data_IF_084669266307
#
_entry.id   IF_084669266307
#
_cell.length_a   1.000
_cell.length_b   1.000
_cell.length_c   1.000
_cell.angle_alpha   90.00
_cell.angle_beta   90.00
_cell.angle_gamma   90.00
#
_symmetry.space_group_name_H-M   'P 1'
#
loop_
_entity.id
_entity.type
_entity.pdbx_description
1 polymer ?
#
# COMPACT_ATOMS: atom_id res chain seq x y z
N UNK A 1 -26.87 22.59 2.74
CA UNK A 1 -26.72 21.50 3.53
C UNK A 1 -28.36 20.77 3.55
N UNK A 2 -28.14 19.64 3.14
CA UNK A 2 -29.84 18.91 3.15
C UNK A 2 -30.37 18.33 4.43
N UNK A 3 -31.25 18.50 5.41
CA UNK A 3 -31.63 18.47 6.30
C UNK A 3 -32.49 17.11 6.31
N UNK A 4 -31.27 16.09 6.93
CA UNK A 4 -31.61 14.56 6.99
C UNK A 4 -32.63 15.22 7.84
N UNK A 5 -33.88 14.07 7.90
CA UNK A 5 -34.88 13.71 9.32
C UNK A 5 -34.22 13.78 10.82
N UNK A 6 -34.69 14.81 11.34
CA UNK A 6 -34.16 15.18 12.96
C UNK A 6 -35.04 14.29 13.59
N UNK A 7 -34.63 13.90 14.98
CA UNK A 7 -35.83 13.49 15.99
C UNK A 7 -36.29 12.15 15.52
N UNK A 8 -36.84 11.42 14.32
CA UNK A 8 -37.35 10.91 14.02
C UNK A 8 -37.07 9.31 14.11
N UNK A 9 -38.31 8.04 14.47
CA UNK A 9 -37.85 6.86 14.45
C UNK A 9 -36.69 5.89 13.43
N UNK A 10 -35.94 7.15 12.16
CA UNK A 10 -34.98 6.49 11.57
C UNK A 10 -34.10 6.74 12.02
N UNK A 11 -33.81 7.85 13.47
CA UNK A 11 -32.50 7.63 14.23
C UNK A 11 -31.83 8.87 13.67
N UNK A 12 -31.17 8.72 14.31
CA UNK A 12 -29.49 10.14 13.50
C UNK A 12 -28.64 9.17 12.28
N UNK A 13 -29.62 10.14 11.20
CA UNK A 13 -29.06 9.71 9.55
C UNK A 13 -27.75 10.50 9.41
N UNK A 14 -26.89 9.37 8.79
CA UNK A 14 -25.41 10.59 7.89
C UNK A 14 -25.89 9.75 6.39
N UNK A 15 -25.60 10.90 5.44
CA UNK A 15 -25.77 10.25 4.05
C UNK A 15 -24.41 9.79 4.09
N UNK A 16 -24.33 8.43 3.42
CA UNK A 16 -23.63 7.70 3.41
C UNK A 16 -22.99 7.81 1.86
N UNK A 17 -23.71 7.97 0.79
CA UNK A 17 -23.50 8.23 -0.56
C UNK A 17 -24.70 8.72 -1.48
N UNK A 18 -24.18 9.74 -2.23
CA UNK A 18 -25.54 10.26 -3.36
C UNK A 18 -25.50 9.66 -4.78
N UNK A 19 -26.53 9.17 -4.97
CA UNK A 19 -26.17 8.45 -5.69
C UNK A 19 -27.08 9.07 -7.48
N UNK A 20 -27.79 9.99 -6.92
CA UNK A 20 -27.87 10.70 -8.35
C UNK A 20 -28.09 11.96 -8.00
N UNK A 21 -27.88 13.09 -8.56
CA UNK A 21 -27.76 14.58 -8.55
C UNK A 21 -28.31 15.42 -8.98
N UNK A 22 -29.57 15.82 -9.50
CA UNK A 22 -29.65 17.14 -10.02
C UNK A 22 -30.12 18.42 -9.05
N UNK A 23 -29.95 19.37 -9.37
CA UNK A 23 -29.87 20.80 -8.53
C UNK A 23 -30.21 20.23 -6.98
N UNK A 24 -29.66 19.12 -6.21
CA UNK A 24 -29.77 18.34 -4.87
C UNK A 24 -29.66 16.85 -5.00
N UNK A 25 -29.58 16.44 -4.30
CA UNK A 25 -29.11 15.23 -4.22
C UNK A 25 -30.74 14.64 -4.10
N UNK A 26 -31.06 14.04 -5.62
CA UNK A 26 -32.20 12.96 -5.57
C UNK A 26 -32.33 11.56 -5.12
N UNK A 27 -31.32 11.10 -5.15
CA UNK A 27 -31.27 9.73 -4.62
C UNK A 27 -29.91 9.80 -3.95
N UNK A 28 -30.14 9.24 -2.86
CA UNK A 28 -28.49 9.27 -1.76
C UNK A 28 -28.88 7.47 -1.10
N UNK A 29 -27.68 7.19 -0.04
CA UNK A 29 -28.26 6.04 1.00
C UNK A 29 -27.87 6.69 2.08
N UNK A 30 -28.23 6.34 3.41
CA UNK A 30 -28.09 7.28 4.60
C UNK A 30 -27.70 5.95 5.62
N UNK A 31 -26.91 6.03 6.67
CA UNK A 31 -26.99 5.04 7.86
C UNK A 31 -27.45 5.37 8.89
N UNK A 32 -28.09 4.97 9.97
CA UNK A 32 -28.75 5.60 11.24
C UNK A 32 -27.40 4.72 11.82
N UNK A 33 -27.67 5.73 13.48
CA UNK A 33 -25.97 4.97 14.13
C UNK A 33 -25.99 3.79 14.54
N UNK A 34 -27.49 2.80 14.48
CA UNK A 34 -27.33 1.81 14.62
C UNK A 34 -26.74 0.77 13.40
N UNK A 35 -26.47 1.33 12.36
CA UNK A 35 -25.86 0.74 11.33
C UNK A 35 -26.70 0.21 10.56
N UNK A 36 -27.99 0.48 10.21
CA UNK A 36 -29.31 -0.16 9.21
C UNK A 36 -29.13 1.27 8.16
N UNK A 37 -28.81 0.61 7.03
CA UNK A 37 -28.83 1.14 5.76
C UNK A 37 -30.07 1.46 5.18
N UNK A 38 -30.56 2.72 4.66
CA UNK A 38 -31.82 3.48 4.14
C UNK A 38 -31.08 4.14 2.50
N UNK A 39 -31.93 3.72 1.46
CA UNK A 39 -32.13 4.10 0.19
C UNK A 39 -33.59 5.50 0.13
N UNK A 40 -32.74 6.68 0.18
CA UNK A 40 -33.58 7.54 -0.44
C UNK A 40 -33.66 8.82 -1.11
N UNK A 41 -34.88 8.42 -1.67
CA UNK A 41 -35.93 8.75 -2.99
C UNK A 41 -36.20 9.86 -2.72
N UNK A 42 -36.17 11.18 -3.30
CA UNK A 42 -36.96 12.43 -3.45
C UNK A 42 -38.10 12.27 -4.79
N UNK A 43 -39.07 11.83 -3.86
CA UNK A 43 -40.62 11.68 -4.56
C UNK A 43 -41.29 13.02 -4.92
N UNK A 44 -41.36 13.70 -4.02
CA UNK A 44 -42.40 14.94 -4.65
C UNK A 44 -41.59 16.15 -4.46
N UNK A 45 -41.88 17.49 -4.66
CA UNK A 45 -42.08 18.44 -4.17
C UNK A 45 -43.25 19.37 -3.87
N UNK A 46 -43.56 20.09 -3.06
CA UNK A 46 -44.86 21.26 -2.79
C UNK A 46 -43.85 22.75 -2.60
N UNK A 47 -44.30 23.70 -2.50
CA UNK A 47 -43.95 25.08 -2.26
C UNK A 47 -43.43 25.30 -0.94
N UNK A 48 -43.31 24.77 0.02
CA UNK A 48 -43.38 24.23 1.38
C UNK A 48 -42.45 23.27 1.76
N UNK A 49 -42.49 22.16 1.08
CA UNK A 49 -42.14 20.74 1.68
C UNK A 49 -41.73 19.81 0.23
N UNK A 50 -40.47 19.32 0.86
CA UNK A 50 -40.20 18.52 -0.16
C UNK A 50 -40.41 16.80 0.76
N UNK A 51 -40.57 16.03 -0.67
CA UNK A 51 -41.02 14.58 -0.45
C UNK A 51 -40.33 13.66 -0.29
N UNK A 52 -39.95 12.88 0.65
CA UNK A 52 -39.17 11.26 0.23
C UNK A 52 -39.68 10.36 0.80
N UNK A 53 -39.47 9.28 0.07
CA UNK A 53 -39.34 7.99 0.42
C UNK A 53 -38.05 7.38 0.94
N UNK A 54 -38.00 6.90 2.11
CA UNK A 54 -36.80 5.96 2.86
C UNK A 54 -37.11 4.14 2.93
N UNK A 55 -36.37 3.84 2.36
CA UNK A 55 -36.22 2.54 2.00
C UNK A 55 -35.14 1.51 3.02
N UNK A 56 -35.51 0.55 4.18
CA UNK A 56 -34.73 -0.18 4.52
C UNK A 56 -34.43 -0.68 3.68
N UNK A 57 -32.97 -0.87 3.62
CA UNK A 57 -32.09 -1.81 2.17
C UNK A 57 -31.43 -2.34 2.88
N UNK A 58 -30.69 -3.80 2.59
CA UNK A 58 -29.51 -4.65 2.86
C UNK A 58 -28.33 -4.37 1.72
N UNK A 59 -27.12 -4.28 2.36
CA UNK A 59 -26.13 -3.97 1.70
C UNK A 59 -25.96 -4.51 -0.15
N UNK A 60 -26.25 -5.85 0.12
CA UNK A 60 -26.41 -6.31 -0.78
C UNK A 60 -27.41 -5.94 -1.99
N UNK A 61 -28.54 -5.63 -1.59
CA UNK A 61 -29.50 -4.61 -2.71
C UNK A 61 -29.19 -3.22 -3.22
N UNK A 62 -28.76 -2.49 -2.12
CA UNK A 62 -27.88 -1.32 -2.14
C UNK A 62 -26.89 -1.46 -3.22
N UNK A 63 -25.89 -2.46 -3.17
CA UNK A 63 -25.38 -2.39 -4.13
C UNK A 63 -26.03 -2.72 -5.58
N UNK A 64 -26.41 -3.33 -5.99
CA UNK A 64 -27.33 -3.71 -7.20
C UNK A 64 -27.78 -2.71 -7.56
N UNK A 65 -28.50 -1.13 -6.64
CA UNK A 65 -29.12 -0.42 -7.54
C UNK A 65 -28.09 0.52 -7.93
N UNK A 66 -26.63 0.75 -7.54
CA UNK A 66 -25.59 1.22 -7.38
C UNK A 66 -24.96 1.54 -8.67
N UNK A 67 -25.52 -0.22 -9.14
CA UNK A 67 -24.50 -1.36 -10.39
C UNK A 67 -26.09 -0.78 -11.66
N UNK A 68 -26.63 -0.39 -11.78
CA UNK A 68 -28.09 -0.47 -12.59
C UNK A 68 -28.57 -1.72 -12.90
N UNK A 69 -28.27 -2.42 -11.62
CA UNK A 69 -28.88 -4.12 -11.93
C UNK A 69 -29.94 -4.22 -11.16
N UNK A 70 -30.51 -3.12 -10.27
CA UNK A 70 -31.57 -3.12 -9.82
C UNK A 70 -32.12 -1.90 -10.02
N UNK A 71 -33.84 -1.46 -10.70
CA UNK A 71 -34.58 -0.03 -10.68
C UNK A 71 -34.64 0.45 -9.13
N UNK A 72 -34.44 1.84 -9.21
CA UNK A 72 -34.93 2.41 -8.02
C UNK A 72 -36.49 2.33 -7.45
N UNK A 73 -37.51 1.92 -8.80
CA UNK A 73 -38.29 1.64 -8.36
C UNK A 73 -38.63 0.26 -7.55
N UNK A 74 -38.11 -0.86 -8.47
CA UNK A 74 -37.97 -1.77 -7.55
C UNK A 74 -37.44 -2.39 -6.53
N UNK A 75 -36.07 -1.15 -5.90
CA UNK A 75 -35.84 -1.46 -4.66
C UNK A 75 -37.09 -0.90 -3.95
N UNK A 76 -37.65 0.23 -4.29
CA UNK A 76 -39.06 0.72 -3.52
C UNK A 76 -39.93 -0.62 -3.16
N UNK A 77 -40.63 -0.86 -4.02
CA UNK A 77 -42.03 -1.27 -4.69
C UNK A 77 -41.40 -3.29 -3.98
N UNK A 78 -40.31 -3.61 -3.81
CA UNK A 78 -40.07 -5.02 -3.28
C UNK A 78 -39.46 -4.74 -1.89
N UNK A 79 -39.69 -3.61 -1.13
CA UNK A 79 -38.42 -3.32 0.66
C UNK A 79 -38.72 -4.81 0.87
N UNK A 80 -37.61 -4.83 1.58
CA UNK A 80 -37.14 -6.03 1.93
C UNK A 80 -37.98 -6.26 2.97
N UNK A 81 -38.58 -5.60 4.15
CA UNK A 81 -39.52 -5.60 5.27
C UNK A 81 -40.89 -5.47 4.64
N UNK A 82 -41.49 -4.88 4.13
CA UNK A 82 -42.55 -4.97 3.34
C UNK A 82 -43.20 -3.63 3.68
N UNK A 83 -42.53 -2.50 3.91
CA UNK A 83 -43.28 -1.48 4.13
C UNK A 83 -41.76 -0.02 3.57
N UNK A 84 -42.24 1.34 4.06
CA UNK A 84 -41.81 2.30 3.68
C UNK A 84 -41.59 3.27 4.48
N UNK A 85 -40.31 4.47 4.52
CA UNK A 85 -41.20 6.09 5.18
C UNK A 85 -41.35 6.88 4.45
N UNK A 86 -42.73 7.16 4.37
CA UNK A 86 -42.33 8.68 3.76
C UNK A 86 -42.80 9.74 4.85
N UNK A 87 -41.50 10.82 4.41
CA UNK A 87 -41.03 11.76 5.14
C UNK A 87 -41.46 13.07 4.11
N UNK A 88 -41.77 13.80 5.28
CA UNK A 88 -41.93 15.53 4.28
C UNK A 88 -41.11 16.13 5.86
N UNK A 89 -40.54 17.04 4.70
CA UNK A 89 -39.34 17.83 4.99
C UNK A 89 -39.46 19.31 4.78
N UNK A 90 -39.55 20.03 5.55
CA UNK A 90 -40.13 21.53 5.43
C UNK A 90 -38.93 22.79 4.89
N UNK A 91 -39.38 23.26 3.76
CA UNK A 91 -38.04 24.11 3.14
C UNK A 91 -37.98 24.99 3.94
N UNK A 92 -38.56 25.76 5.02
CA UNK A 92 -38.24 26.85 5.66
C UNK A 92 -37.48 26.67 7.35
N UNK A 93 -37.59 25.53 7.25
CA UNK A 93 -37.13 24.56 8.64
C UNK A 93 -38.08 23.72 9.66
N UNK A 94 -38.30 22.77 10.53
CA UNK A 94 -40.15 22.65 10.91
C UNK A 94 -39.91 21.36 11.30
N UNK A 95 -40.85 20.89 12.19
CA UNK A 95 -41.12 19.98 12.13
C UNK A 95 -41.20 18.71 11.17
N UNK A 96 -40.39 17.63 10.82
CA UNK A 96 -40.66 16.63 10.40
C UNK A 96 -41.64 15.52 10.36
N UNK A 97 -42.68 15.67 9.35
CA UNK A 97 -43.69 14.55 9.64
C UNK A 97 -43.30 13.26 8.61
N UNK A 98 -43.12 11.96 9.57
CA UNK A 98 -43.24 10.65 8.89
C UNK A 98 -43.92 10.18 9.60
N UNK A 99 -44.32 8.93 8.21
CA UNK A 99 -45.64 8.22 8.53
C UNK A 99 -44.35 6.86 7.50
N UNK A 100 -45.18 5.60 8.43
CA UNK A 100 -44.99 4.47 7.99
C UNK A 100 -45.86 4.14 6.90
N UNK A 101 -45.44 3.56 5.58
CA UNK A 101 -46.64 3.19 4.60
C UNK A 101 -45.91 1.48 4.21
N UNK A 102 -47.14 0.61 3.98
CA UNK A 102 -47.30 -0.27 3.66
C UNK A 102 -46.81 -0.45 1.80
N UNK A 103 -46.19 -1.23 1.06
CA UNK A 103 -46.07 -1.07 -0.44
C UNK A 103 -47.46 -0.80 -1.26
N UNK A 104 -48.39 -1.36 -0.76
CA UNK A 104 -49.49 -1.22 -1.64
C UNK A 104 -50.45 0.00 -1.15
N UNK A 105 -49.55 0.82 0.22
CA UNK A 105 -50.52 2.07 0.29
C UNK A 105 -49.38 3.13 0.02
N UNK A 106 -48.57 3.32 -1.33
CA UNK A 106 -47.83 3.98 -2.25
C UNK A 106 -48.44 4.55 -3.35
N UNK A 107 -48.45 5.42 -2.94
CA UNK A 107 -49.07 6.31 -4.56
C UNK A 107 -48.36 6.19 -5.75
N UNK A 108 -48.53 5.44 -6.34
CA UNK A 108 -47.94 5.00 -8.23
C UNK A 108 -47.03 6.69 -9.12
N UNK A 109 -48.11 7.40 -8.44
CA UNK A 109 -47.43 8.87 -9.20
C UNK A 109 -46.24 9.25 -8.45
N UNK A 110 -46.25 9.01 -7.64
CA UNK A 110 -45.11 9.76 -6.75
C UNK A 110 -43.77 8.70 -6.74
N UNK A 111 -43.59 7.23 -7.17
CA UNK A 111 -42.72 6.62 -7.53
C UNK A 111 -42.22 7.03 -8.65
N UNK A 112 -40.85 6.38 -8.96
CA UNK A 112 -39.78 6.72 -10.17
C UNK A 112 -40.32 5.81 -11.27
N UNK A 113 -39.78 5.56 -12.68
CA UNK A 113 -40.50 4.96 -13.67
C UNK A 113 -39.76 3.73 -13.35
N UNK A 114 -40.16 2.84 -13.92
CA UNK A 114 -39.68 1.34 -13.49
C UNK A 114 -38.42 1.06 -14.14
N UNK A 115 -38.24 1.45 -15.10
CA UNK A 115 -36.81 1.35 -16.30
C UNK A 115 -36.01 2.34 -15.21
N UNK A 116 -36.34 3.42 -14.42
CA UNK A 116 -35.05 4.02 -13.90
C UNK A 116 -34.04 3.35 -13.23
N UNK A 117 -33.03 3.26 -13.67
CA UNK A 117 -31.64 2.70 -13.41
C UNK A 117 -30.36 3.68 -13.45
N UNK A 118 -29.69 3.95 -12.30
CA UNK A 118 -28.56 5.03 -12.23
C UNK A 118 -27.79 4.67 -13.20
N UNK A 119 -26.89 5.72 -14.30
CA UNK A 119 -25.88 5.51 -15.00
C UNK A 119 -24.97 5.04 -15.00
N UNK A 120 -24.36 4.25 -15.43
CA UNK A 120 -23.40 3.15 -14.37
C UNK A 120 -22.12 4.39 -15.30
N UNK A 121 -21.27 5.38 -14.42
CA UNK A 121 -20.68 6.09 -14.94
C UNK A 121 -19.35 4.97 -15.09
N UNK A 122 -19.26 4.78 -16.36
CA UNK A 122 -17.43 4.20 -16.43
C UNK A 122 -16.59 4.17 -15.92
N UNK A 123 -16.41 3.27 -14.83
CA UNK A 123 -15.17 3.50 -14.28
C UNK A 123 -13.76 4.08 -14.63
N UNK A 124 -13.74 5.20 -14.96
CA UNK A 124 -12.90 6.36 -15.63
C UNK A 124 -12.60 7.39 -15.11
N UNK A 125 -13.55 7.93 -13.68
CA UNK A 125 -13.20 8.58 -12.65
C UNK A 125 -12.28 8.48 -11.64
N UNK A 126 -11.11 8.82 -11.55
CA UNK A 126 -10.77 8.90 -10.21
C UNK A 126 -11.78 9.75 -9.38
N UNK A 127 -12.01 8.59 -8.51
CA UNK A 127 -12.94 9.67 -7.48
C UNK A 127 -11.87 10.22 -6.31
N UNK A 128 -11.68 11.38 -6.46
CA UNK A 128 -10.90 12.19 -5.38
C UNK A 128 -11.00 11.49 -4.21
N UNK A 129 -9.98 11.24 -3.45
CA UNK A 129 -10.57 10.57 -1.74
C UNK A 129 -10.93 11.95 -1.16
N UNK A 130 -11.99 11.86 -0.72
CA UNK A 130 -12.66 12.87 0.57
C UNK A 130 -11.73 12.42 1.68
N UNK A 131 -11.39 13.74 2.07
CA UNK A 131 -10.36 13.97 3.57
C UNK A 131 -11.25 13.23 4.25
N UNK A 132 -10.14 12.27 5.48
CA UNK A 132 -11.00 11.58 6.71
C UNK A 132 -12.26 10.37 6.51
N UNK A 133 -12.17 9.88 4.68
CA UNK A 133 -12.41 8.75 4.64
C UNK A 133 -11.72 7.31 4.32
N UNK A 134 -12.26 5.80 4.88
CA UNK A 134 -11.80 4.79 4.51
C UNK A 134 -11.72 3.98 3.15
N UNK A 135 -11.12 3.44 2.87
CA UNK A 135 -11.32 2.53 1.74
C UNK A 135 -10.93 1.17 2.46
N UNK A 136 -11.33 -0.07 1.82
CA UNK A 136 -11.55 -1.40 2.19
C UNK A 136 -10.79 -1.88 1.01
N UNK A 137 -9.72 -2.07 0.95
CA UNK A 137 -8.99 -3.30 0.28
C UNK A 137 -9.82 -4.77 0.41
N UNK A 138 -9.87 -5.34 -0.60
CA UNK A 138 -10.77 -6.38 -0.30
C UNK A 138 -9.68 -7.65 -1.18
N UNK A 139 -9.12 -8.31 -0.21
CA UNK A 139 -8.19 -9.55 -0.58
C UNK A 139 -8.78 -10.48 -1.18
N UNK A 140 -8.68 -10.98 -2.50
CA UNK A 140 -9.50 -12.90 -2.40
C UNK A 140 -8.60 -13.58 -2.86
N UNK A 141 -8.64 -14.88 -2.45
CA UNK A 141 -7.86 -15.84 -2.83
C UNK A 141 -8.65 -17.31 -3.46
N UNK A 142 -8.01 -17.43 -4.24
CA UNK A 142 -8.66 -18.62 -5.46
C UNK A 142 -7.62 -19.61 -5.58
N UNK A 143 -8.36 -21.23 -5.48
CA UNK A 143 -7.53 -22.09 -6.64
C UNK A 143 -8.20 -21.82 -7.97
N UNK A 144 -6.75 -21.89 -8.53
CA UNK A 144 -7.07 -21.97 -10.11
C UNK A 144 -7.93 -22.69 -11.09
N UNK A 145 -8.05 -24.11 -9.93
CA UNK A 145 -9.29 -25.00 -10.37
C UNK A 145 -10.24 -25.04 -8.89
N UNK A 146 -11.45 -24.53 -9.49
CA UNK A 146 -12.52 -24.17 -8.88
C UNK A 146 -12.96 -24.87 -8.02
N UNK A 147 -12.66 -26.22 -8.24
CA UNK A 147 -13.35 -27.35 -7.35
C UNK A 147 -12.30 -27.49 -6.52
N UNK A 148 -11.07 -27.53 -6.35
CA UNK A 148 -10.05 -27.62 -4.94
C UNK A 148 -10.37 -26.73 -3.76
N UNK A 149 -11.31 -27.21 -2.81
CA UNK A 149 -10.96 -26.57 -1.52
C UNK A 149 -9.39 -26.00 -1.33
N UNK A 150 -9.11 -24.85 -1.23
CA UNK A 150 -8.24 -24.26 -0.11
C UNK A 150 -8.28 -24.61 1.69
N UNK A 151 -6.85 -24.67 1.89
CA UNK A 151 -6.51 -24.49 3.19
C UNK A 151 -5.66 -23.42 3.86
N UNK A 152 -5.88 -23.23 4.86
CA UNK A 152 -5.65 -21.95 5.62
C UNK A 152 -4.11 -22.01 5.48
N UNK A 153 -3.39 -23.15 5.56
CA UNK A 153 -1.48 -22.93 5.09
C UNK A 153 -1.66 -22.55 4.08
N UNK A 154 -2.36 -22.62 2.61
CA UNK A 154 -2.15 -22.58 1.36
C UNK A 154 -2.46 -20.24 1.26
N UNK A 155 -3.68 -19.94 1.85
CA UNK A 155 -3.99 -18.46 1.80
C UNK A 155 -3.57 -17.93 2.55
N UNK A 156 -3.34 -17.88 3.80
CA UNK A 156 -2.64 -17.03 4.41
C UNK A 156 -0.87 -16.28 3.80
N UNK A 157 -0.45 -16.87 3.85
CA UNK A 157 0.61 -16.69 3.18
C UNK A 157 1.14 -15.68 1.73
N UNK A 158 -0.16 -16.34 0.94
CA UNK A 158 -0.12 -15.52 -0.64
C UNK A 158 -0.76 -13.92 0.23
N UNK A 159 -1.60 -14.10 1.42
CA UNK A 159 -2.09 -12.48 1.48
C UNK A 159 -1.11 -11.81 2.44
N UNK A 160 -0.06 -12.51 3.17
CA UNK A 160 0.90 -12.30 4.00
C UNK A 160 1.70 -10.95 2.85
N UNK A 161 1.98 -11.84 1.60
CA UNK A 161 3.15 -11.61 0.95
C UNK A 161 2.32 -10.50 0.12
N UNK A 162 0.98 -10.29 -0.44
CA UNK A 162 0.37 -9.15 -1.09
C UNK A 162 0.57 -8.02 0.00
N UNK A 163 0.19 -8.27 0.89
CA UNK A 163 0.37 -7.02 2.48
C UNK A 163 2.19 -6.88 2.52
N UNK A 164 2.68 -7.08 2.44
CA UNK A 164 3.95 -7.05 2.13
C UNK A 164 4.67 -6.49 0.82
N UNK A 165 3.68 -6.80 -0.10
CA UNK A 165 4.11 -6.08 -1.59
C UNK A 165 3.26 -4.81 -1.92
N UNK A 166 2.58 -4.49 -1.08
CA UNK A 166 1.37 -3.10 -1.02
C UNK A 166 2.00 -2.13 -0.14
N UNK A 167 3.00 -2.82 1.26
CA UNK A 167 3.31 -2.06 2.43
C UNK A 167 4.27 -1.29 1.46
N UNK A 168 5.37 -2.09 0.67
CA UNK A 168 6.46 -1.42 0.26
C UNK A 168 5.87 -0.43 -0.93
N UNK A 169 4.86 -0.27 -1.12
CA UNK A 169 4.53 0.31 -2.65
C UNK A 169 4.13 1.90 -2.00
N UNK A 170 3.42 1.69 -0.48
CA UNK A 170 3.18 2.38 -0.04
C UNK A 170 4.42 3.70 0.59
N UNK A 171 5.47 2.88 0.98
CA UNK A 171 6.51 3.26 1.74
C UNK A 171 7.22 3.82 0.36
N UNK A 172 7.24 3.78 -0.53
CA UNK A 172 7.89 4.18 -1.93
C UNK A 172 7.09 5.79 -2.30
N UNK A 173 6.21 6.15 -2.05
CA UNK A 173 4.89 6.96 -1.92
C UNK A 173 5.16 8.10 -0.66
N UNK A 174 6.03 7.51 0.20
CA UNK A 174 5.48 8.07 1.49
C UNK A 174 4.56 8.14 2.89
N UNK A 175 3.53 6.99 2.70
CA UNK A 175 2.50 6.30 3.66
C UNK A 175 3.39 5.45 4.34
N UNK A 176 2.99 6.21 5.83
CA UNK A 176 3.10 4.89 7.04
C UNK A 176 1.62 4.91 7.63
N UNK A 177 1.05 3.41 6.92
CA UNK A 177 0.29 2.99 7.25
C UNK A 177 -0.26 1.28 7.29
N UNK A 178 -0.91 0.89 7.94
CA UNK A 178 -1.19 -0.76 8.19
C UNK A 178 -2.37 -0.80 7.76
N UNK A 179 -2.64 -2.14 7.17
CA UNK A 179 -4.01 -2.87 6.32
C UNK A 179 -3.96 -3.23 7.61
N UNK A 180 -4.94 -3.36 8.30
CA UNK A 180 -6.20 -3.79 9.53
C UNK A 180 -7.15 -4.43 8.89
N UNK A 181 -6.81 -5.74 9.37
CA UNK A 181 -7.95 -6.89 9.44
C UNK A 181 -9.75 -6.49 9.67
N UNK A 182 -10.37 -6.28 8.55
CA UNK A 182 -11.90 -6.02 9.38
C UNK A 182 -13.09 -7.49 8.86
N UNK A 183 -13.06 -8.12 8.34
CA UNK A 183 -13.19 -9.64 8.43
C UNK A 183 -12.93 -10.31 7.22
N UNK A 184 -13.63 -11.61 7.58
CA UNK A 184 -13.35 -12.84 6.15
C UNK A 184 -14.32 -13.44 6.62
N UNK A 185 -14.54 -14.10 5.37
CA UNK A 185 -15.76 -15.24 4.99
C UNK A 185 -15.44 -16.22 4.18
N UNK A 186 -16.30 -17.17 4.45
CA UNK A 186 -15.96 -18.61 4.05
C UNK A 186 -16.27 -18.90 2.47
N UNK A 187 -15.37 -19.44 1.72
CA UNK A 187 -15.67 -19.61 0.46
C UNK A 187 -14.39 -19.22 -0.24
N UNK A 188 -14.11 -19.08 -1.72
CA UNK A 188 -13.34 -18.62 -2.19
C UNK A 188 -12.40 -17.37 -0.68
N UNK A 189 -11.19 -17.50 -0.34
CA UNK A 189 -10.85 -16.81 0.68
C UNK A 189 -10.88 -15.65 0.74
N UNK A 190 -11.80 -14.42 1.17
CA UNK A 190 -11.84 -13.12 0.96
C UNK A 190 -11.68 -12.83 2.50
N UNK A 191 -10.63 -11.15 2.54
CA UNK A 191 -9.93 -10.48 3.51
C UNK A 191 -10.23 -9.33 2.87
N UNK A 192 -10.95 -8.66 3.90
CA UNK A 192 -11.34 -7.22 3.98
C UNK A 192 -10.36 -6.53 4.73
N UNK A 193 -9.55 -5.87 4.83
CA UNK A 193 -8.37 -4.79 5.18
C UNK A 193 -8.89 -3.51 5.06
N UNK A 194 -8.57 -2.65 5.88
CA UNK A 194 -8.72 -1.15 5.89
C UNK A 194 -7.40 -0.46 5.80
N UNK A 195 -7.83 0.74 5.03
CA UNK A 195 -6.50 1.88 4.36
C UNK A 195 -6.53 3.14 4.43
N UNK A 196 -6.66 4.02 5.25
CA UNK A 196 -6.75 5.49 4.70
C UNK A 196 -7.39 5.75 3.59
N UNK A 197 -7.86 6.67 3.13
CA UNK A 197 -7.83 6.95 1.10
C UNK A 197 -7.28 8.07 1.72
N UNK A 198 -6.22 7.93 0.55
CA UNK A 198 -5.09 9.37 0.69
C UNK A 198 -4.80 9.70 -0.72
N UNK A 199 -4.04 9.96 -1.79
CA UNK A 199 -4.02 10.43 -2.97
C UNK A 199 -2.37 9.66 -2.94
N UNK A 200 -1.58 9.19 -1.94
CA UNK A 200 -0.71 8.64 -1.67
C UNK A 200 -1.12 6.98 -1.66
N UNK A 201 -1.97 6.62 -1.15
CA UNK A 201 -2.39 5.23 -1.57
C UNK A 201 -2.93 4.81 -2.82
N UNK A 202 -3.86 6.08 -3.44
CA UNK A 202 -3.94 5.64 -4.76
C UNK A 202 -2.86 5.61 -5.54
N UNK A 203 -1.63 6.18 -5.50
CA UNK A 203 -0.50 6.52 -6.55
C UNK A 203 0.28 4.77 -6.21
N UNK A 204 0.19 4.67 -4.76
CA UNK A 204 0.44 3.25 -4.93
C UNK A 204 -0.33 2.13 -5.15
N UNK A 205 -1.14 2.37 -5.16
CA UNK A 205 -2.09 0.86 -5.91
C UNK A 205 -2.07 0.83 -7.09
N UNK A 206 -2.42 2.39 -7.59
CA UNK A 206 -1.90 2.33 -9.07
C UNK A 206 -0.63 1.59 -9.51
N UNK A 207 0.73 1.49 -8.79
CA UNK A 207 1.89 0.88 -8.93
C UNK A 207 2.06 -0.32 -9.20
N UNK A 208 1.02 -0.93 -8.09
CA UNK A 208 0.27 -2.63 -8.05
C UNK A 208 -0.02 -3.19 -8.95
N UNK A 209 -0.81 -2.17 -9.64
CA UNK A 209 -2.00 -2.46 -10.20
C UNK A 209 -0.94 -2.46 -11.72
N UNK A 210 -0.29 -1.36 -12.29
CA UNK A 210 0.55 -1.49 -13.17
C UNK A 210 1.66 -2.61 -13.32
N UNK A 211 2.31 -3.32 -12.02
CA UNK A 211 2.65 -4.07 -11.69
C UNK A 211 2.61 -5.69 -11.77
N UNK A 212 1.07 -5.72 -11.87
CA UNK A 212 0.27 -6.85 -11.94
C UNK A 212 -0.46 -6.85 -13.26
N UNK A 213 -0.47 -6.12 -14.21
CA UNK A 213 -1.45 -6.20 -15.23
C UNK A 213 -0.64 -7.48 -16.52
N UNK A 214 -1.40 -8.31 -16.48
CA UNK A 214 -1.45 -9.71 -17.19
C UNK A 214 -1.34 -9.42 -18.41
N UNK A 215 -1.88 -8.78 -19.31
CA UNK A 215 -1.64 -8.63 -20.54
C UNK A 215 -0.80 -7.91 -21.82
N UNK A 216 0.55 -7.37 -21.09
CA UNK A 216 1.21 -6.47 -22.02
C UNK A 216 2.43 -7.08 -21.42
N UNK A 217 3.70 -7.44 -22.42
CA UNK A 217 4.70 -7.86 -22.38
C UNK A 217 5.53 -6.68 -21.70
N UNK A 218 5.01 -5.03 -22.36
CA UNK A 218 5.45 -4.02 -21.45
C UNK A 218 5.07 -3.63 -19.87
N UNK A 219 3.96 -4.03 -19.50
CA UNK A 219 3.80 -4.28 -18.13
C UNK A 219 4.33 -4.41 -16.90
N UNK A 220 5.01 -5.43 -17.19
CA UNK A 220 5.90 -6.28 -16.20
C UNK A 220 7.44 -6.17 -16.14
N UNK A 221 7.81 -4.93 -17.13
CA UNK A 221 8.35 -4.17 -17.68
C UNK A 221 8.76 -3.11 -16.95
N UNK A 222 7.31 -2.62 -16.34
CA UNK A 222 7.03 -1.35 -15.61
C UNK A 222 6.57 -2.32 -14.16
N UNK A 223 6.82 -3.09 -13.45
CA UNK A 223 6.07 -4.00 -12.51
C UNK A 223 7.43 -4.28 -11.57
N UNK A 224 8.74 -4.42 -12.54
CA UNK A 224 9.69 -4.44 -11.57
C UNK A 224 10.60 -3.29 -12.07
N UNK A 225 9.87 -2.02 -11.94
CA UNK A 225 10.96 -0.62 -12.44
C UNK A 225 12.48 -0.70 -11.27
N UNK A 226 12.32 -1.01 -10.43
CA UNK A 226 13.35 -1.27 -9.38
C UNK A 226 13.44 -2.71 -8.91
N UNK A 227 14.23 -3.30 -8.72
CA UNK A 227 14.80 -3.99 -8.11
C UNK A 227 14.53 -4.31 -6.67
N UNK A 228 14.44 -3.01 -5.63
CA UNK A 228 13.66 -3.70 -4.35
C UNK A 228 11.94 -3.92 -4.59
N UNK A 229 11.33 -3.21 -5.32
CA UNK A 229 10.09 -3.90 -5.80
C UNK A 229 9.85 -4.98 -6.58
N UNK A 230 11.00 -5.46 -7.41
CA UNK A 230 11.24 -6.95 -7.41
C UNK A 230 11.32 -7.96 -6.50
N UNK A 231 12.14 -7.49 -5.50
CA UNK A 231 12.10 -8.01 -4.25
C UNK A 231 11.36 -8.94 -3.49
N UNK A 232 10.13 -7.63 -3.55
CA UNK A 232 9.01 -7.69 -2.59
C UNK A 232 7.89 -9.05 -3.68
N UNK A 233 7.95 -8.42 -5.24
CA UNK A 233 7.19 -9.21 -5.79
C UNK A 233 7.51 -10.81 -5.84
N UNK A 234 8.63 -10.96 -5.73
CA UNK A 234 8.96 -12.41 -6.33
C UNK A 234 8.49 -13.34 -5.72
N UNK A 235 8.35 -12.81 -4.25
CA UNK A 235 8.31 -14.47 -3.30
C UNK A 235 6.63 -14.45 -3.32
N UNK A 236 5.82 -13.27 -3.64
CA UNK A 236 4.32 -12.89 -3.77
C UNK A 236 3.99 -14.15 -5.11
N UNK A 237 4.83 -14.04 -6.57
CA UNK A 237 4.59 -14.63 -7.58
C UNK A 237 4.80 -16.13 -7.56
N UNK A 238 5.94 -16.43 -6.69
CA UNK A 238 6.86 -17.76 -6.26
C UNK A 238 5.19 -18.62 -5.74
N UNK A 239 4.47 -17.79 -4.63
CA UNK A 239 3.61 -18.49 -3.95
C UNK A 239 2.41 -18.94 -5.01
N UNK A 240 1.94 -18.06 -5.86
CA UNK A 240 1.02 -18.41 -6.43
C UNK A 240 1.26 -19.10 -7.47
N UNK A 241 2.12 -19.19 -8.35
CA UNK A 241 2.70 -20.31 -9.33
C UNK A 241 3.05 -21.28 -8.56
N UNK A 242 3.47 -21.76 -7.51
CA UNK A 242 3.69 -22.86 -6.87
C UNK A 242 2.30 -23.83 -5.91
N UNK A 243 1.55 -23.00 -5.51
CA UNK A 243 0.09 -23.61 -5.31
C UNK A 243 -0.88 -23.30 -5.76
N UNK A 244 -1.38 -22.66 -7.49
CA UNK A 244 -2.08 -22.50 -8.21
C UNK A 244 -3.29 -22.05 -7.68
N UNK A 245 -2.55 -20.79 -7.29
CA UNK A 245 -3.58 -19.62 -6.53
C UNK A 245 -4.03 -19.00 -7.46
N UNK A 246 -5.03 -17.93 -7.27
CA UNK A 246 -5.66 -16.76 -8.17
C UNK A 246 -5.45 -15.65 -6.79
N UNK A 247 -4.88 -14.01 -7.67
CA UNK A 247 -5.41 -13.09 -5.93
C UNK A 247 -5.99 -12.23 -6.99
N UNK A 248 -7.47 -11.79 -6.41
CA UNK A 248 -7.68 -10.89 -6.78
C UNK A 248 -7.69 -9.70 -5.84
N UNK A 249 -7.26 -8.26 -5.69
CA UNK A 249 -7.36 -7.15 -4.91
C UNK A 249 -8.39 -6.52 -5.69
N UNK A 250 -9.69 -5.73 -4.64
CA UNK A 250 -10.32 -4.83 -5.15
C UNK A 250 -9.65 -3.66 -4.47
N UNK A 251 -9.95 -2.60 -4.66
CA UNK A 251 -9.93 -0.97 -3.36
C UNK A 251 -11.72 -1.03 -3.68
N UNK A 252 -12.35 -0.67 -2.23
CA UNK A 252 -13.75 -0.63 -2.01
C UNK A 252 -13.93 0.73 -1.12
N UNK A 253 -14.55 1.81 -1.48
CA UNK A 253 -14.71 2.36 -0.78
C UNK A 253 -16.00 1.55 0.93
N UNK A 254 -16.23 2.58 1.79
CA UNK A 254 -16.67 2.00 2.92
C UNK A 254 -18.15 1.44 2.59
N UNK A 255 -18.86 1.89 1.57
CA UNK A 255 -20.47 2.16 0.63
C UNK A 255 -20.26 0.53 -0.18
N UNK A 256 -18.71 0.07 -0.29
CA UNK A 256 -18.72 -1.11 -1.32
C UNK A 256 -18.36 -0.96 -2.94
N UNK A 257 -18.48 0.31 -2.84
CA UNK A 257 -17.92 1.22 -4.58
C UNK A 257 -16.52 0.71 -4.72
N UNK A 258 -16.44 0.25 -6.26
CA UNK A 258 -14.91 -0.15 -6.56
C UNK A 258 -14.47 0.90 -7.21
N UNK A 259 -13.28 1.51 -6.42
CA UNK A 259 -12.67 2.66 -6.58
C UNK A 259 -11.53 2.85 -7.49
N UNK A 260 -11.13 1.44 -7.46
CA UNK A 260 -9.73 1.33 -9.04
C UNK A 260 -10.15 0.34 -9.74
N UNK A 261 -10.04 -0.33 -10.86
CA UNK A 261 -9.79 -1.56 -11.42
C UNK A 261 -9.83 -2.64 -11.01
N UNK A 262 -10.32 -3.65 -11.25
CA UNK A 262 -9.47 -5.05 -9.90
C UNK A 262 -8.77 -5.48 -10.23
N UNK A 263 -7.26 -5.12 -9.52
CA UNK A 263 -5.46 -6.36 -9.20
C UNK A 263 -6.42 -7.89 -10.13
N UNK A 264 -5.81 -8.52 -10.89
CA UNK A 264 -5.65 -10.03 -10.76
C UNK A 264 -4.24 -10.08 -11.20
N UNK A 265 -3.60 -11.55 -10.86
CA UNK A 265 -2.59 -12.01 -10.74
C UNK A 265 -3.21 -13.80 -10.56
N UNK A 266 -3.02 -14.24 -12.05
CA UNK A 266 -3.51 -15.52 -12.04
C UNK A 266 -1.69 -16.16 -11.83
N UNK A 267 -2.26 -17.64 -11.60
CA UNK A 267 -0.85 -18.69 -11.11
C UNK A 267 -0.27 -19.09 -12.37
N UNK A 268 -0.88 -18.25 -13.69
CA UNK A 268 -0.27 -18.88 -14.93
C UNK A 268 0.05 -17.34 -15.30
N UNK A 269 -0.38 -15.78 -15.42
CA UNK A 269 0.54 -14.77 -14.86
C UNK A 269 2.50 -14.83 -14.16
N UNK A 270 1.77 -15.40 -12.80
CA UNK A 270 2.58 -15.67 -11.89
C UNK A 270 4.25 -16.50 -12.63
N UNK A 271 3.94 -17.91 -13.18
CA UNK A 271 5.11 -18.49 -13.38
C UNK A 271 5.44 -18.47 -15.01
N UNK A 272 4.56 -17.68 -16.04
CA UNK A 272 5.06 -16.88 -17.35
C UNK A 272 6.33 -15.53 -16.59
N UNK A 273 5.80 -14.91 -15.77
CA UNK A 273 7.06 -13.36 -15.26
C UNK A 273 8.12 -13.85 -14.01
N UNK A 274 7.51 -14.87 -13.41
CA UNK A 274 8.40 -15.43 -12.28
C UNK A 274 10.46 -15.13 -12.66
N UNK A 275 10.70 -15.94 -13.59
CA UNK A 275 11.56 -16.26 -13.91
C UNK A 275 12.67 -14.63 -14.18
N UNK A 276 11.87 -13.48 -14.83
CA UNK A 276 12.35 -12.16 -15.10
C UNK A 276 12.27 -11.19 -13.94
N UNK A 277 11.11 -11.24 -13.29
CA UNK A 277 11.01 -10.74 -11.76
C UNK A 277 12.60 -11.06 -10.46
N UNK A 278 12.54 -12.56 -10.68
CA UNK A 278 13.82 -13.18 -9.90
C UNK A 278 14.97 -12.27 -10.30
N UNK A 279 15.02 -12.68 -11.93
CA UNK A 279 16.98 -11.69 -12.13
C UNK A 279 16.60 -10.58 -11.45
N UNK A 280 15.52 -9.25 -11.85
CA UNK A 280 15.39 -8.04 -11.05
C UNK A 280 16.00 -8.22 -9.73
N UNK A 281 15.06 -9.09 -9.27
CA UNK A 281 15.08 -8.92 -7.43
C UNK A 281 16.47 -9.21 -6.75
N UNK A 282 17.12 -10.03 -8.16
CA UNK A 282 18.41 -10.45 -7.14
C UNK A 282 19.62 -9.27 -7.24
N UNK A 283 19.06 -7.81 -7.93
CA UNK A 283 19.71 -6.92 -7.93
C UNK A 283 19.62 -5.89 -6.81
N UNK A 284 18.33 -6.47 -5.67
CA UNK A 284 18.01 -5.68 -4.69
C UNK A 284 18.95 -6.10 -3.65
N UNK A 285 19.56 -4.84 -2.74
CA UNK A 285 20.23 -5.21 -1.87
C UNK A 285 19.57 -5.01 -0.30
N UNK A 286 20.17 -6.12 0.28
CA UNK A 286 19.68 -6.81 1.81
C UNK A 286 20.06 -5.36 2.61
N UNK A 287 19.18 -5.40 3.63
CA UNK A 287 19.04 -3.63 4.48
C UNK A 287 20.57 -4.10 5.76
N UNK A 288 21.07 -5.35 5.59
CA UNK A 288 22.27 -5.47 6.49
C UNK A 288 23.41 -4.86 5.83
N UNK A 289 23.23 -5.21 4.50
CA UNK A 289 24.75 -4.60 3.58
C UNK A 289 24.58 -2.72 3.19
N UNK A 290 23.71 -2.56 4.05
CA UNK A 290 23.82 -0.70 3.91
C UNK A 290 24.31 -0.35 5.51
N UNK A 291 25.21 0.66 5.65
CA UNK A 291 26.35 1.07 6.65
C UNK A 291 25.10 2.24 7.68
N UNK A 292 25.62 2.16 8.96
CA UNK A 292 24.77 3.07 9.73
C UNK A 292 25.37 3.91 10.67
N UNK A 293 26.49 3.78 10.23
CA UNK A 293 27.63 4.21 10.98
C UNK A 293 28.27 5.54 10.23
N UNK A 294 28.47 6.46 10.59
CA UNK A 294 29.07 7.44 9.63
C UNK A 294 31.03 7.79 10.03
N UNK A 295 31.38 7.55 10.81
CA UNK A 295 32.40 7.78 11.74
C UNK A 295 33.45 6.90 11.19
N UNK A 296 33.62 6.71 9.88
CA UNK A 296 35.16 5.92 9.64
C UNK A 296 35.97 5.35 10.61
N UNK A 297 36.64 6.95 11.21
CA UNK A 297 37.86 6.58 12.16
C UNK A 297 37.43 5.85 13.22
N UNK A 298 36.01 5.68 14.05
CA UNK A 298 35.59 4.61 14.77
C UNK A 298 35.23 2.88 14.30
N UNK A 299 35.72 3.17 13.07
CA UNK A 299 35.29 1.95 12.17
C UNK A 299 36.32 1.07 12.20
N UNK A 300 37.73 2.26 11.71
CA UNK A 300 39.08 1.99 12.09
C UNK A 300 39.55 1.24 13.43
N UNK A 301 39.04 2.06 14.14
CA UNK A 301 39.01 1.56 15.79
C UNK A 301 38.79 0.63 16.05
N UNK A 302 37.17 -0.12 15.90
CA UNK A 302 36.66 -1.57 16.00
C UNK A 302 37.46 -2.08 15.40
N UNK A 303 38.06 -2.27 13.91
CA UNK A 303 38.77 -3.34 13.50
C UNK A 303 39.91 -3.44 14.53
N UNK A 304 40.42 -2.63 15.10
CA UNK A 304 41.86 -2.48 15.85
C UNK A 304 41.48 -3.21 17.22
N UNK A 305 39.98 -2.75 17.89
CA UNK A 305 39.79 -3.67 19.44
C UNK A 305 39.37 -4.92 18.99
N UNK A 306 39.05 -5.55 17.59
CA UNK A 306 38.63 -6.91 17.14
C UNK A 306 40.09 -7.49 17.02
N UNK A 307 40.68 -7.57 15.94
CA UNK A 307 42.35 -8.03 16.35
C UNK A 307 42.93 -7.73 17.43
N UNK A 308 42.84 -7.45 18.48
CA UNK A 308 43.62 -7.48 20.00
C UNK A 308 42.63 -8.05 20.80
N UNK A 309 41.13 -8.46 20.82
CA UNK A 309 40.18 -8.92 22.31
C UNK A 309 39.03 -9.65 21.47
N UNK A 310 39.15 -9.57 19.96
CA UNK A 310 37.62 -10.54 19.50
C UNK A 310 36.49 -10.04 20.04
N UNK A 311 36.80 -9.01 21.02
CA UNK A 311 35.24 -8.60 21.63
C UNK A 311 35.02 -7.08 22.05
N UNK A 312 34.88 -6.48 20.74
CA UNK A 312 34.25 -5.12 20.80
C UNK A 312 32.99 -4.90 21.32
N UNK A 313 33.16 -3.91 22.87
CA UNK A 313 32.33 -3.74 23.75
C UNK A 313 31.68 -2.03 23.70
N UNK A 314 30.62 -1.49 24.25
CA UNK A 314 30.52 -0.16 23.65
C UNK A 314 31.42 0.50 24.87
N UNK A 315 31.85 0.33 26.08
CA UNK A 315 33.18 1.03 26.65
C UNK A 315 34.13 0.67 25.92
N UNK A 316 34.69 -0.13 25.42
CA UNK A 316 35.81 -0.37 24.74
C UNK A 316 35.94 0.74 23.09
N UNK A 317 34.92 1.19 22.76
CA UNK A 317 34.63 1.92 21.66
C UNK A 317 33.82 3.37 21.94
N UNK A 318 33.79 3.52 23.08
CA UNK A 318 33.27 4.90 23.89
C UNK A 318 32.30 5.31 22.88
N UNK A 319 30.95 3.88 22.77
CA UNK A 319 29.75 4.02 22.07
C UNK A 319 28.57 3.76 23.07
N UNK A 320 27.44 3.97 22.95
CA UNK A 320 26.12 3.83 23.38
C UNK A 320 26.19 1.86 22.94
N UNK A 321 25.82 0.82 23.68
CA UNK A 321 25.36 -0.45 23.52
C UNK A 321 24.80 -0.77 21.93
N UNK A 322 23.97 0.03 21.36
CA UNK A 322 23.46 0.02 20.12
C UNK A 322 24.12 0.16 18.97
N UNK A 323 25.18 1.09 19.08
CA UNK A 323 26.37 1.53 18.13
C UNK A 323 27.33 0.50 17.76
N UNK A 324 27.72 -0.54 18.77
CA UNK A 324 28.64 -1.21 18.74
C UNK A 324 28.18 -2.43 17.43
N UNK A 325 26.81 -2.42 17.54
CA UNK A 325 26.08 -3.36 16.01
C UNK A 325 26.79 -2.59 14.54
N UNK A 326 26.18 -1.23 14.79
CA UNK A 326 26.64 -0.74 13.84
C UNK A 326 28.31 -0.21 13.23
N UNK A 327 29.08 -0.28 14.07
CA UNK A 327 30.50 0.24 14.04
C UNK A 327 30.66 -1.52 13.33
N UNK A 328 30.69 -2.52 13.81
CA UNK A 328 30.83 -3.73 13.54
C UNK A 328 29.96 -4.37 12.14
N UNK A 329 29.13 -3.98 12.10
CA UNK A 329 28.81 -4.28 10.25
C UNK A 329 29.61 -3.54 9.62
N UNK A 330 29.73 -1.92 10.13
CA UNK A 330 30.21 -0.92 9.08
C UNK A 330 31.46 -1.73 8.49
N UNK A 331 32.68 -2.35 9.52
CA UNK A 331 33.89 -2.71 9.31
C UNK A 331 33.31 -3.98 8.47
N UNK A 332 32.32 -4.70 8.29
CA UNK A 332 32.47 -5.85 7.80
C UNK A 332 31.94 -5.75 5.95
N UNK A 333 30.85 -4.46 5.93
CA UNK A 333 31.00 -4.16 4.82
C UNK A 333 31.81 -3.08 3.96
N UNK A 334 32.71 -2.64 4.67
CA UNK A 334 33.97 -2.46 4.05
C UNK A 334 35.39 -3.63 3.72
N UNK A 335 35.01 -4.60 4.24
CA UNK A 335 35.31 -6.13 4.13
C UNK A 335 36.47 -6.03 5.14
N UNK A 336 36.86 -5.30 5.96
CA UNK A 336 38.03 -5.53 7.34
C UNK A 336 37.61 -6.60 8.23
N UNK A 337 36.46 -6.98 8.39
CA UNK A 337 35.92 -8.12 9.37
C UNK A 337 35.42 -9.27 8.63
N UNK A 338 35.64 -10.32 8.95
CA UNK A 338 34.95 -11.98 8.42
C UNK A 338 33.23 -11.77 9.21
N UNK A 339 32.85 -12.59 8.91
CA UNK A 339 31.57 -13.03 9.68
C UNK A 339 32.02 -13.30 11.31
N UNK A 340 32.58 -13.84 11.56
CA UNK A 340 33.19 -14.44 12.83
C UNK A 340 33.89 -13.01 13.73
N UNK A 341 33.95 -12.31 13.05
CA UNK A 341 34.50 -10.48 13.43
C UNK A 341 35.92 -10.40 13.38
N UNK A 342 36.68 -11.68 12.84
CA UNK A 342 38.17 -11.47 12.86
C UNK A 342 38.91 -10.62 11.55
N UNK A 343 39.56 -10.09 11.52
CA UNK A 343 40.30 -9.26 10.34
C UNK A 343 40.51 -10.37 9.61
N UNK A 344 40.09 -9.31 8.32
CA UNK A 344 40.45 -9.70 6.77
C UNK A 344 42.33 -9.74 6.62
N UNK A 345 42.35 -9.78 5.28
CA UNK A 345 43.61 -9.70 4.85
C UNK A 345 43.42 -7.92 4.72
N UNK A 346 42.74 -6.93 4.36
CA UNK A 346 42.29 -5.92 3.98
C UNK A 346 42.25 -5.33 5.43
N UNK A 347 41.82 -6.13 6.79
CA UNK A 347 41.66 -5.40 8.01
C UNK A 347 42.96 -5.13 8.79
N UNK A 348 43.71 -6.51 8.07
CA UNK A 348 45.16 -6.60 9.07
C UNK A 348 46.04 -5.46 7.68
N UNK A 349 45.77 -4.96 6.72
CA UNK A 349 46.13 -4.13 6.15
C UNK A 349 46.02 -2.77 6.66
N UNK A 350 45.09 -2.52 6.97
CA UNK A 350 44.32 -1.26 7.56
C UNK A 350 45.05 -0.88 8.73
N UNK A 351 45.02 -1.83 9.71
CA UNK A 351 46.08 -1.33 10.85
C UNK A 351 47.44 -1.15 10.52
N UNK A 352 47.94 -1.17 9.52
CA UNK A 352 49.35 -0.90 9.38
C UNK A 352 49.53 0.64 8.51
N UNK A 353 48.47 0.92 8.42
CA UNK A 353 48.09 2.05 6.98
C UNK A 353 48.57 3.32 8.30
N UNK A 354 48.62 4.49 7.66
CA UNK A 354 48.62 5.65 8.16
C UNK A 354 47.49 6.39 8.24
N UNK A 355 47.08 7.15 8.22
CA UNK A 355 45.40 7.93 8.33
C UNK A 355 44.82 8.11 7.16
N UNK A 356 45.47 8.66 6.23
CA UNK A 356 45.28 8.90 4.80
C UNK A 356 45.51 7.98 3.50
N UNK A 357 46.05 7.27 4.51
CA UNK A 357 46.43 5.54 3.52
C UNK A 357 45.38 4.53 3.79
N UNK A 358 44.37 5.09 5.16
CA UNK A 358 43.52 3.89 5.38
C UNK A 358 41.99 4.53 4.74
N UNK A 359 42.41 6.20 4.49
CA UNK A 359 41.07 6.33 3.69
C UNK A 359 40.99 6.05 2.26
N UNK A 360 42.25 5.69 1.56
CA UNK A 360 42.48 5.64 0.43
C UNK A 360 41.99 4.09 -0.03
N UNK A 361 42.69 2.91 1.36
CA UNK A 361 42.39 1.69 1.75
C UNK A 361 40.60 1.89 1.89
N UNK A 362 40.46 2.50 2.55
CA UNK A 362 38.30 2.23 2.54
C UNK A 362 37.81 2.63 1.69
N UNK A 363 37.96 3.81 0.95
CA UNK A 363 37.50 4.09 -0.27
C UNK A 363 37.66 3.01 -1.82
N UNK A 364 38.87 2.34 -1.47
CA UNK A 364 38.76 1.13 -2.63
C UNK A 364 37.76 0.04 -2.50
N UNK A 365 38.14 -0.25 -0.69
CA UNK A 365 37.26 -1.50 -0.49
C UNK A 365 35.61 -1.13 -0.35
N UNK A 366 35.23 0.37 0.05
CA UNK A 366 33.69 0.90 -0.04
C UNK A 366 32.82 0.36 -1.63
N UNK A 367 34.29 0.70 -2.92
CA UNK A 367 33.52 0.63 -4.13
C UNK A 367 33.35 -0.45 -4.70
N UNK A 368 34.26 -1.42 -4.14
CA UNK A 368 33.70 -2.86 -3.60
C UNK A 368 33.04 -3.97 -3.48
N UNK A 369 32.53 -2.79 -2.29
CA UNK A 369 31.18 -3.57 -1.61
C UNK A 369 30.40 -3.69 -2.40
N UNK A 370 29.29 -4.52 -1.43
CA UNK A 370 28.11 -5.00 -2.24
C UNK A 370 26.96 -3.52 -1.94
N UNK A 371 27.02 -3.10 -0.94
CA UNK A 371 26.50 -1.32 -1.31
C UNK A 371 27.05 -0.72 -2.30
N UNK A 372 28.52 -0.16 -2.08
CA UNK A 372 28.92 0.90 -3.18
C UNK A 372 28.51 0.67 -4.47
N UNK A 373 29.42 -1.18 -4.89
CA UNK A 373 29.02 -1.48 -6.42
C UNK A 373 27.25 -1.36 -6.94
N UNK A 374 26.60 -1.68 -5.70
CA UNK A 374 25.51 -1.33 -6.45
C UNK A 374 24.83 0.09 -6.70
N UNK A 375 25.27 0.80 -5.55
CA UNK A 375 25.32 2.09 -5.89
C UNK A 375 25.93 3.03 -7.41
N UNK A 376 26.56 2.67 -7.46
CA UNK A 376 27.04 2.86 -8.50
C UNK A 376 27.19 2.75 -9.62
N UNK A 377 26.44 1.11 -9.84
CA UNK A 377 25.63 0.56 -11.15
C UNK A 377 24.53 1.15 -11.05
N UNK A 378 23.67 1.21 -10.14
CA UNK A 378 21.92 1.89 -10.00
C UNK A 378 22.09 3.59 -10.56
N UNK A 379 23.21 4.59 -10.38
CA UNK A 379 23.39 5.73 -10.98
C UNK A 379 24.31 5.22 -12.15
N UNK A 380 24.37 4.44 -12.91
CA UNK A 380 25.56 4.34 -13.87
C UNK A 380 26.40 5.16 -14.08
N UNK A 381 27.02 5.40 -13.04
CA UNK A 381 28.54 5.43 -12.43
C UNK A 381 30.04 4.52 -13.36
N UNK A 382 30.59 4.92 -13.40
CA UNK A 382 32.14 4.41 -13.49
C UNK A 382 32.73 3.70 -12.42
N UNK A 383 32.39 5.01 -11.39
CA UNK A 383 33.20 4.65 -10.32
C UNK A 383 32.68 5.20 -9.01
N UNK A 384 33.33 5.43 -7.60
CA UNK A 384 33.02 5.82 -6.78
C UNK A 384 32.65 7.97 -6.68
N UNK A 385 34.16 7.99 -7.96
CA UNK A 385 34.02 9.20 -7.76
C UNK A 385 32.43 10.33 -8.72
N UNK A 386 32.42 9.43 -9.72
CA UNK A 386 30.58 9.85 -10.17
C UNK A 386 29.42 10.06 -9.83
N UNK A 387 29.42 9.42 -8.43
CA UNK A 387 28.54 9.30 -7.38
C UNK A 387 28.31 10.94 -7.16
N UNK A 388 26.98 11.30 -6.59
CA UNK A 388 26.40 12.30 -5.86
C UNK A 388 25.89 11.88 -4.18
N UNK A 389 26.12 12.38 -3.18
CA UNK A 389 25.74 12.41 -1.99
C UNK A 389 24.51 12.83 -2.15
N UNK A 390 23.62 13.15 -3.00
CA UNK A 390 22.20 13.64 -2.89
C UNK A 390 21.79 12.14 -3.40
N UNK A 391 22.09 11.62 -4.28
CA UNK A 391 21.34 10.26 -4.60
C UNK A 391 21.10 9.42 -3.67
N UNK A 392 22.09 9.51 -2.06
CA UNK A 392 21.90 8.49 -1.64
C UNK A 392 20.00 7.40 -1.40
N UNK A 393 19.18 8.47 -1.02
CA UNK A 393 18.07 8.08 -0.31
C UNK A 393 17.53 7.59 -1.34
N UNK A 394 17.76 8.19 -2.76
CA UNK A 394 16.86 7.80 -3.95
C UNK A 394 17.39 5.91 -4.18
N UNK A 395 18.52 6.41 -4.08
CA UNK A 395 18.97 4.76 -3.96
C UNK A 395 18.97 3.52 -2.87
N UNK A 396 18.42 4.26 -1.55
CA UNK A 396 18.45 3.13 -0.87
C UNK A 396 16.62 2.84 -0.78
N UNK A 397 15.72 3.55 -1.58
CA UNK A 397 14.40 3.74 -1.44
C UNK A 397 13.75 2.68 -2.38
N UNK A 398 15.29 2.75 -4.00
CA UNK A 398 14.65 2.01 -5.04
C UNK A 398 15.45 0.55 -5.16
N UNK A 399 16.73 0.27 -4.00
CA UNK A 399 17.49 -1.03 -4.12
C UNK A 399 16.97 -1.53 -2.84
N UNK A 400 16.93 -1.18 -1.81
CA UNK A 400 16.77 -1.80 -0.22
C UNK A 400 14.90 -1.76 0.06
N UNK A 401 14.40 -2.81 0.27
CA UNK A 401 12.73 -2.87 -0.33
C UNK A 401 12.13 -3.00 1.80
N UNK A 402 13.32 -3.10 2.03
CA UNK A 402 12.92 -3.74 3.46
C UNK A 402 13.29 -2.48 4.78
N UNK A 403 12.86 -0.86 4.13
CA UNK A 403 13.61 -0.21 5.25
C UNK A 403 12.69 0.67 5.27
N UNK A 404 12.23 1.34 6.41
CA UNK A 404 11.20 2.35 6.84
C UNK A 404 11.51 3.60 6.27
N UNK A 405 11.15 4.23 6.20
CA UNK A 405 11.60 5.99 5.88
C UNK A 405 12.78 6.48 6.49
N UNK A 406 11.95 6.43 8.15
CA UNK A 406 13.09 7.38 9.17
C UNK A 406 14.60 6.28 8.81
N UNK A 407 14.53 5.02 8.75
CA UNK A 407 15.60 3.98 8.49
C UNK A 407 16.86 4.75 7.46
N UNK A 408 15.96 4.74 6.00
CA UNK A 408 15.94 4.98 4.68
C UNK A 408 17.13 6.46 5.26
N UNK A 409 16.36 7.78 5.69
CA UNK A 409 17.13 8.63 6.04
C UNK A 409 17.98 8.84 6.45
N UNK A 410 18.56 8.31 7.94
CA UNK A 410 19.89 7.70 8.28
C UNK A 410 20.62 7.28 7.93
N UNK A 411 20.20 6.77 6.78
CA UNK A 411 21.41 5.69 6.26
C UNK A 411 22.21 6.24 4.87
N UNK A 412 20.85 7.10 4.40
CA UNK A 412 21.15 8.03 3.38
C UNK A 412 22.08 8.71 3.99
N UNK A 413 21.91 9.65 5.16
CA UNK A 413 22.91 10.70 5.73
C UNK A 413 24.13 9.99 5.85
N UNK A 414 24.02 8.76 5.97
CA UNK A 414 25.48 7.63 6.43
C UNK A 414 26.51 7.76 5.34
N UNK A 415 25.78 7.04 4.01
CA UNK A 415 26.44 6.89 2.39
C UNK A 415 26.48 8.24 2.15
N UNK A 416 25.91 9.26 2.40
CA UNK A 416 26.52 10.56 1.89
C UNK A 416 27.46 11.38 2.96
N UNK A 417 27.63 11.27 3.79
CA UNK A 417 29.19 11.41 4.77
C UNK A 417 30.16 10.43 4.51
N UNK A 418 29.94 9.10 4.21
CA UNK A 418 31.11 8.22 3.73
C UNK A 418 31.35 9.12 1.93
N UNK A 419 30.46 8.84 1.13
CA UNK A 419 31.33 9.49 0.31
C UNK A 419 32.06 10.52 0.00
N UNK A 420 31.33 11.94 0.56
CA UNK A 420 32.26 13.05 1.18
C UNK A 420 33.43 12.66 1.63
N UNK A 421 33.85 11.74 2.68
CA UNK A 421 35.14 11.38 3.15
C UNK A 421 36.42 10.70 2.15
N UNK A 422 35.20 10.06 1.67
CA UNK A 422 36.06 8.91 1.00
C UNK A 422 36.18 9.62 -0.42
N UNK A 423 35.61 10.21 -1.60
CA UNK A 423 35.94 10.74 -2.81
C UNK A 423 37.34 11.74 -2.71
N UNK A 424 37.61 12.67 -1.46
CA UNK A 424 38.86 13.14 -1.90
C UNK A 424 40.42 11.85 -2.26
N UNK A 425 39.97 10.66 -1.60
CA UNK A 425 41.02 9.39 -1.21
C UNK A 425 41.03 8.19 -2.55
N UNK A 426 40.60 8.45 -3.56
CA UNK A 426 40.02 7.80 -4.95
C UNK A 426 41.19 7.61 -5.51
N UNK A 427 41.82 6.42 -6.29
CA UNK A 427 42.95 6.34 -6.45
C UNK A 427 43.32 7.12 -8.02
N UNK A 428 42.14 7.01 -8.37
CA UNK A 428 42.00 8.37 -9.47
C UNK A 428 42.45 9.66 -9.47
N UNK A 429 42.40 10.12 -8.34
CA UNK A 429 43.03 11.41 -7.79
C UNK A 429 44.77 11.30 -7.73
N UNK A 430 45.15 10.15 -7.49
CA UNK A 430 46.81 9.62 -7.19
C UNK A 430 47.26 9.49 -8.54
N UNK A 431 47.08 9.75 -9.76
CA UNK A 431 47.69 9.35 -10.89
C UNK A 431 48.05 11.34 -11.51
#
# INVERSE_FOLDING_TARGET
>A
MYPLPLGTTLGRLKIVDVLDYYDGPKTFSAQNAAGVLFLAFWADETDAEDHWIYVPISADRLRSVRRGELPIHSAIVSAEDGFVYFVKTSKTGGEVDLQTLGIDEIDPSVLPPPEDVLDVVDAQGTTAPVAGSSWIQRVVVEAFDRTRKLSVEEVFPAIELWARFFNGAMDSVGVVGALVPVGARPGSFILDLEVEATPEVSKAFQRCLVASAENDSQAVDHAARSPGEAKLLEPLLAALAQRELELRVEMVTTAGEIVFRPLSLSSLTARRNLARVRKQSRRALESVKVPQADDLGRVFQTVKIASQTRRVTAHSLGVVHRQVNYYLRAARILGFLNDRLEPTSAGEQLLRLADDARLTLASMQFEVSDCGSAWIRWASASTLQDLSPETAKGFLLEMVPDLSEGTVDRRAKTLSAWLEQLKPYHYTLQQ
#
